data_IF_436123753971
#
_entry.id   IF_436123753971
#
_cell.length_a   1.000
_cell.length_b   1.000
_cell.length_c   1.000
_cell.angle_alpha   90.00
_cell.angle_beta   90.00
_cell.angle_gamma   90.00
#
_symmetry.space_group_name_H-M   'P 1'
#
loop_
_entity.id
_entity.type
_entity.pdbx_description
1 polymer ?
#
# COMPACT_ATOMS: atom_id res chain seq x y z
N UNK A 1 -1.99 -6.37 3.03
CA UNK A 1 -3.21 -6.17 4.25
C UNK A 1 -3.00 -4.79 4.11
N UNK A 2 -2.13 -4.62 4.78
CA UNK A 2 -2.23 -2.62 4.77
C UNK A 2 -2.55 -2.21 3.59
N UNK A 3 -2.39 -2.21 2.01
CA UNK A 3 -2.54 -1.77 0.82
C UNK A 3 -3.96 -2.00 0.61
N UNK A 4 -4.04 -3.36 0.90
CA UNK A 4 -5.77 -4.08 0.11
C UNK A 4 -6.68 -3.54 1.05
N UNK A 5 -6.58 -3.57 2.62
CA UNK A 5 -7.59 -2.76 3.10
C UNK A 5 -7.98 -0.92 2.77
N UNK A 6 -6.65 -0.65 2.80
CA UNK A 6 -7.01 1.02 2.15
C UNK A 6 -7.45 1.03 0.77
N UNK A 7 -7.51 -0.48 0.18
CA UNK A 7 -7.73 0.01 -1.17
C UNK A 7 -9.51 -0.43 -1.30
N UNK A 8 -10.41 -1.23 -0.32
CA UNK A 8 -11.55 -1.49 -0.13
C UNK A 8 -12.13 -0.50 0.24
N UNK A 9 -12.10 0.76 1.13
CA UNK A 9 -12.26 1.39 1.71
C UNK A 9 -12.20 2.96 0.91
N UNK A 10 -11.64 3.25 0.05
CA UNK A 10 -10.47 4.59 -0.64
C UNK A 10 -11.82 4.57 -1.36
N UNK A 11 -12.61 4.41 -2.20
CA UNK A 11 -13.75 4.77 -2.92
C UNK A 11 -14.43 5.52 -2.71
N UNK A 12 -15.12 5.02 -0.68
CA UNK A 12 -16.02 5.10 -0.05
C UNK A 12 -15.36 6.43 0.51
N UNK A 13 -14.48 6.41 1.07
CA UNK A 13 -13.56 7.86 1.56
C UNK A 13 -13.44 8.74 1.23
N UNK A 14 -12.98 8.91 -0.61
CA UNK A 14 -12.87 10.29 -1.42
C UNK A 14 -13.91 10.37 -1.50
N UNK A 15 -15.28 10.00 -1.95
CA UNK A 15 -16.56 10.28 -2.15
C UNK A 15 -16.75 10.86 -1.23
N UNK A 16 -16.82 10.35 0.51
CA UNK A 16 -16.96 11.24 1.54
C UNK A 16 -16.45 12.70 1.91
N UNK A 17 -15.49 12.47 1.09
CA UNK A 17 -14.56 14.19 1.10
C UNK A 17 -15.14 14.98 -0.09
N UNK A 18 -15.73 14.71 -1.03
CA UNK A 18 -16.54 14.93 -1.72
C UNK A 18 -15.92 15.33 -3.16
N UNK A 19 -15.27 14.16 -3.22
CA UNK A 19 -14.63 13.94 -4.53
C UNK A 19 -15.83 13.42 -5.67
N UNK A 20 -16.09 13.73 -6.95
CA UNK A 20 -17.11 12.76 -7.38
C UNK A 20 -16.71 11.66 -8.39
N UNK A 21 -17.59 10.82 -8.79
CA UNK A 21 -16.75 9.55 -9.14
C UNK A 21 -16.54 9.59 -9.97
N UNK A 22 -16.27 10.40 -11.32
CA UNK A 22 -15.38 11.00 -12.21
C UNK A 22 -14.15 11.24 -12.01
N UNK A 23 -13.85 11.88 -10.64
CA UNK A 23 -12.37 12.24 -10.23
C UNK A 23 -11.94 11.38 -9.55
N UNK A 24 -12.95 10.34 -8.51
CA UNK A 24 -11.67 8.82 -8.26
C UNK A 24 -11.04 8.16 -9.33
N UNK A 25 -12.58 8.28 -10.51
CA UNK A 25 -12.13 7.36 -11.19
C UNK A 25 -10.66 8.01 -12.28
N UNK A 26 -10.61 9.47 -12.49
CA UNK A 26 -9.78 9.63 -13.15
C UNK A 26 -8.07 9.85 -12.50
N UNK A 27 -8.27 9.81 -10.99
CA UNK A 27 -6.97 9.95 -10.19
C UNK A 27 -6.99 8.07 -9.81
N UNK A 28 -7.45 7.47 -10.22
CA UNK A 28 -7.51 5.62 -9.86
C UNK A 28 -6.55 5.47 -11.16
N UNK A 29 -7.23 5.75 -12.14
CA UNK A 29 -6.57 5.41 -13.36
C UNK A 29 -5.34 6.02 -13.77
N UNK A 30 -5.30 7.87 -13.62
CA UNK A 30 -3.87 8.08 -13.29
C UNK A 30 -2.66 7.92 -12.53
N UNK A 31 -3.21 7.16 -11.53
CA UNK A 31 -2.41 6.17 -10.27
C UNK A 31 -1.86 5.57 -10.89
N UNK A 32 -2.29 4.30 -11.50
CA UNK A 32 -2.16 3.08 -12.06
C UNK A 32 -1.09 3.49 -13.36
N UNK A 33 -1.18 4.70 -14.04
CA UNK A 33 -0.31 4.91 -15.48
C UNK A 33 0.85 5.02 -14.59
N UNK A 34 1.29 6.17 -13.59
CA UNK A 34 1.88 7.00 -13.03
C UNK A 34 2.76 4.95 -12.68
N UNK A 35 1.98 4.78 -11.74
CA UNK A 35 2.56 3.05 -11.12
C UNK A 35 3.16 2.60 -12.24
N UNK A 36 2.40 2.15 -13.04
CA UNK A 36 3.30 1.39 -14.48
C UNK A 36 4.67 2.16 -15.05
N UNK A 37 4.17 3.36 -15.26
CA UNK A 37 5.46 4.04 -15.57
C UNK A 37 6.50 3.86 -14.92
N UNK A 38 6.39 4.32 -13.46
CA UNK A 38 7.60 4.33 -12.49
C UNK A 38 7.94 2.94 -12.10
N UNK A 39 7.38 1.97 -12.36
CA UNK A 39 8.10 0.56 -11.89
C UNK A 39 8.77 0.31 -13.02
N UNK A 40 8.69 0.68 -14.82
CA UNK A 40 9.53 0.80 -15.79
C UNK A 40 11.28 1.20 -15.32
N UNK A 41 10.72 2.05 -14.71
CA UNK A 41 12.33 3.33 -14.47
C UNK A 41 12.80 2.85 -13.51
N UNK A 42 11.85 2.52 -12.25
CA UNK A 42 12.54 1.94 -10.96
C UNK A 42 13.57 0.80 -11.39
N UNK A 43 12.89 0.00 -11.84
CA UNK A 43 13.09 -1.65 -12.09
C UNK A 43 14.41 -1.19 -12.70
N UNK A 44 14.98 -0.38 -14.25
CA UNK A 44 15.87 -0.58 -14.51
C UNK A 44 16.70 0.51 -14.02
N UNK A 45 16.55 1.24 -12.93
CA UNK A 45 17.52 2.01 -11.87
C UNK A 45 18.16 1.10 -10.88
N UNK A 46 17.48 0.17 -10.50
CA UNK A 46 17.20 -1.13 -9.61
C UNK A 46 18.63 -1.91 -10.35
N UNK A 47 18.33 -2.51 -11.39
CA UNK A 47 19.09 -3.18 -12.01
C UNK A 47 20.83 -2.72 -12.13
N UNK A 48 20.77 -1.08 -12.59
CA UNK A 48 21.50 -0.37 -12.59
C UNK A 48 22.43 -0.38 -11.04
N UNK A 49 22.00 -0.06 -10.21
CA UNK A 49 22.41 0.28 -9.05
C UNK A 49 22.35 -0.95 -8.03
N UNK A 50 21.80 -2.08 -8.24
CA UNK A 50 22.50 -3.57 -7.37
C UNK A 50 22.17 -3.03 -6.27
N UNK A 51 21.25 -1.88 -5.90
CA UNK A 51 20.65 -1.36 -4.86
C UNK A 51 19.14 -2.34 -4.23
N UNK A 52 19.53 -3.17 -4.13
CA UNK A 52 18.03 -3.85 -4.01
C UNK A 52 17.48 -3.64 -2.91
N UNK A 53 17.92 -3.85 -1.70
CA UNK A 53 17.29 -3.43 -0.17
C UNK A 53 16.80 -1.81 -0.28
N UNK A 54 18.17 -1.01 -0.12
CA UNK A 54 17.47 0.40 0.58
C UNK A 54 16.55 0.82 -0.90
N UNK A 55 16.14 0.26 -1.80
CA UNK A 55 15.09 0.60 -2.80
C UNK A 55 13.37 -0.44 -2.03
N UNK A 56 13.34 -1.52 -1.74
CA UNK A 56 12.78 -2.09 -1.06
C UNK A 56 12.21 -1.11 -0.15
N UNK A 57 13.16 -0.73 1.07
CA UNK A 57 12.95 -0.22 2.40
C UNK A 57 12.43 1.12 1.96
N UNK A 58 12.77 2.20 0.98
CA UNK A 58 12.11 3.20 0.82
C UNK A 58 11.02 3.23 0.35
N UNK A 59 10.78 2.05 -1.28
CA UNK A 59 8.84 2.05 -1.20
C UNK A 59 8.22 1.50 -0.37
N UNK A 60 8.63 0.60 0.34
CA UNK A 60 7.71 0.52 2.00
C UNK A 60 7.33 1.67 2.86
N UNK A 61 8.62 2.24 3.21
CA UNK A 61 8.56 3.73 3.97
C UNK A 61 7.09 4.60 3.36
N UNK A 62 7.45 4.89 2.24
CA UNK A 62 6.61 5.42 1.34
C UNK A 62 5.25 5.13 0.89
N UNK A 63 4.79 3.61 0.59
CA UNK A 63 3.31 3.01 0.44
C UNK A 63 3.03 2.68 1.91
N UNK A 64 3.49 2.60 3.11
CA UNK A 64 2.99 2.25 4.35
C UNK A 64 3.14 3.42 4.84
N UNK A 65 3.54 4.80 4.88
CA UNK A 65 3.36 6.05 5.50
C UNK A 65 2.20 6.98 4.95
N UNK A 66 2.36 6.67 3.82
CA UNK A 66 0.91 7.14 2.88
C UNK A 66 -0.36 6.99 3.44
N UNK A 67 -0.68 5.75 3.92
CA UNK A 67 -1.59 5.10 4.44
C UNK A 67 -2.75 5.85 5.23
N UNK A 68 -1.84 5.66 6.92
CA UNK A 68 -2.02 6.72 7.77
C UNK A 68 -1.79 7.77 8.03
N UNK A 69 -1.57 8.53 6.98
CA UNK A 69 -1.14 9.97 6.59
C UNK A 69 -2.86 10.07 6.06
N UNK A 70 -3.54 9.36 5.49
CA UNK A 70 -4.86 9.79 4.87
C UNK A 70 -6.20 9.68 6.29
N UNK A 71 -5.22 9.08 7.24
CA UNK A 71 -6.30 9.55 8.52
C UNK A 71 -6.20 10.95 9.04
N UNK A 72 -4.85 11.68 8.36
CA UNK A 72 -4.59 13.17 8.91
C UNK A 72 -5.66 14.21 7.57
N UNK A 73 -5.83 13.71 6.96
CA UNK A 73 -6.88 14.32 6.10
C UNK A 73 -8.20 15.19 6.40
N UNK A 74 -8.36 16.16 6.56
CA UNK A 74 -9.27 16.99 6.97
C UNK A 74 -10.85 16.26 6.26
N UNK A 75 -11.72 16.92 6.07
CA UNK A 75 -12.97 16.68 5.81
C UNK A 75 -13.45 16.80 4.24
N UNK A 76 -12.56 18.14 3.99
CA UNK A 76 -12.30 18.65 2.99
C UNK A 76 -11.22 18.18 1.92
N UNK A 77 -10.45 17.97 2.15
CA UNK A 77 -9.34 17.35 1.57
C UNK A 77 -9.17 16.65 0.67
N UNK A 78 -10.09 16.69 -0.14
CA UNK A 78 -9.97 15.32 -0.96
C UNK A 78 -8.60 15.46 -1.96
N UNK A 79 -7.99 16.94 -2.04
CA UNK A 79 -7.08 17.21 -3.27
C UNK A 79 -5.74 16.44 -2.77
N UNK A 80 -6.11 16.41 -1.25
CA UNK A 80 -4.29 15.72 0.15
C UNK A 80 -4.64 14.46 -0.52
N UNK A 81 -5.60 13.90 -0.08
CA UNK A 81 -6.02 12.37 0.24
C UNK A 81 -5.42 11.78 -1.40
N UNK A 82 -5.91 12.52 -2.65
CA UNK A 82 -5.36 12.24 -4.16
C UNK A 82 -4.15 12.13 -4.22
N UNK A 83 -3.86 13.08 -4.03
CA UNK A 83 -1.84 13.14 -3.72
C UNK A 83 -1.36 11.95 -3.01
N UNK A 84 -1.85 11.93 -1.54
CA UNK A 84 -1.13 10.28 -1.12
C UNK A 84 -1.74 9.44 -1.81
N UNK A 85 -2.87 8.80 -2.12
CA UNK A 85 -2.80 8.01 -3.04
C UNK A 85 -1.55 7.72 -4.27
N UNK A 86 -1.48 8.35 -4.71
CA UNK A 86 -0.36 8.56 -6.10
C UNK A 86 0.86 7.88 -5.16
N UNK A 87 1.12 8.83 -4.14
CA UNK A 87 2.50 8.65 -3.44
C UNK A 87 2.81 7.35 -3.03
N UNK A 88 1.59 6.34 -2.41
CA UNK A 88 1.41 5.23 -1.86
C UNK A 88 1.51 4.17 -2.98
N UNK A 89 0.92 4.23 -4.78
CA UNK A 89 1.20 3.75 -5.48
C UNK A 89 3.24 4.17 -6.39
N UNK A 90 3.25 4.92 -6.26
CA UNK A 90 4.93 5.40 -5.93
C UNK A 90 5.48 4.34 -5.41
N UNK A 91 5.06 4.13 -4.19
CA UNK A 91 6.16 3.83 -3.20
C UNK A 91 6.31 1.74 -3.55
N UNK A 92 5.09 1.36 -3.93
CA UNK A 92 4.34 0.06 -4.42
C UNK A 92 5.16 0.05 -5.99
N UNK A 93 5.29 0.90 -6.74
CA UNK A 93 6.33 1.11 -8.08
C UNK A 93 7.69 0.77 -7.84
N UNK A 94 7.89 1.18 -6.56
CA UNK A 94 9.75 1.40 -6.64
C UNK A 94 10.01 0.05 -5.99
N UNK A 95 9.01 -0.75 -4.81
CA UNK A 95 9.34 -1.82 -4.17
C UNK A 95 9.38 -2.93 -4.72
N UNK A 96 8.60 -2.56 -5.63
CA UNK A 96 8.25 -4.21 -6.44
C UNK A 96 9.31 -5.01 -7.15
N UNK A 97 10.36 -3.98 -8.07
CA UNK A 97 10.75 -4.97 -8.98
C UNK A 97 12.29 -5.19 -7.93
N UNK A 98 12.68 -4.21 -7.09
CA UNK A 98 13.53 -4.61 -6.14
C UNK A 98 13.17 -5.90 -5.28
N UNK A 99 12.12 -5.96 -4.75
CA UNK A 99 11.40 -7.18 -3.61
C UNK A 99 11.80 -8.51 -4.87
N UNK A 100 11.08 -8.63 -5.88
CA UNK A 100 10.83 -9.45 -6.85
C UNK A 100 12.47 -9.75 -6.96
N UNK A 101 13.40 -9.28 -7.52
CA UNK A 101 14.92 -9.43 -7.65
C UNK A 101 15.44 -9.97 -6.54
N UNK A 102 15.20 -9.70 -5.43
CA UNK A 102 15.04 -10.25 -3.84
C UNK A 102 14.95 -11.41 -4.02
N UNK A 103 13.68 -11.78 -3.95
CA UNK A 103 13.37 -13.04 -3.74
C UNK A 103 13.86 -14.05 -4.95
N UNK A 104 13.99 -13.75 -6.26
CA UNK A 104 14.72 -14.13 -7.16
C UNK A 104 16.09 -14.73 -6.81
N UNK A 105 16.76 -14.15 -6.22
CA UNK A 105 17.84 -14.44 -5.62
C UNK A 105 17.77 -15.80 -4.39
N UNK A 106 17.12 -14.87 -3.36
CA UNK A 106 16.90 -16.26 -2.38
C UNK A 106 15.97 -17.41 -2.82
N UNK A 107 15.50 -17.57 -4.02
CA UNK A 107 14.41 -18.70 -4.27
C UNK A 107 15.45 -20.01 -4.85
N UNK A 108 16.45 -19.61 -5.49
CA UNK A 108 17.71 -20.06 -6.41
C UNK A 108 17.85 -21.73 -5.64
N UNK A 109 17.96 -21.31 -4.31
CA UNK A 109 18.14 -22.62 -3.38
C UNK A 109 17.13 -23.37 -3.36
N UNK A 110 16.08 -23.11 -3.45
CA UNK A 110 14.44 -24.04 -2.36
C UNK A 110 13.40 -24.35 -3.71
N UNK A 111 13.85 -23.62 -5.04
CA UNK A 111 13.25 -23.69 -6.20
C UNK A 111 12.28 -22.56 -6.32
N UNK A 112 12.40 -21.82 -7.65
CA UNK A 112 11.94 -20.54 -8.07
C UNK A 112 10.52 -20.70 -7.85
N UNK A 113 9.18 -21.90 -8.17
CA UNK A 113 8.32 -21.79 -8.42
C UNK A 113 7.68 -21.92 -7.12
N UNK A 114 7.96 -22.88 -6.02
CA UNK A 114 7.87 -22.75 -4.88
C UNK A 114 8.03 -21.43 -3.76
N UNK A 115 8.59 -20.63 -3.77
CA UNK A 115 8.74 -19.10 -3.15
C UNK A 115 8.22 -18.36 -3.64
N UNK A 116 7.53 -18.14 -4.78
CA UNK A 116 7.03 -17.36 -5.12
C UNK A 116 5.50 -17.64 -4.85
N UNK A 117 5.50 -18.76 -5.48
CA UNK A 117 3.72 -19.85 -4.91
C UNK A 117 3.69 -19.33 -3.11
N UNK A 118 4.77 -19.77 -2.18
CA UNK A 118 4.36 -19.67 -0.82
C UNK A 118 3.85 -17.69 -0.77
N UNK A 119 4.78 -16.94 -1.44
CA UNK A 119 4.77 -15.51 -1.23
C UNK A 119 3.01 -15.06 -1.84
N UNK A 120 3.11 -15.63 -3.29
CA UNK A 120 1.14 -15.54 -3.39
C UNK A 120 0.48 -15.73 -2.16
N UNK A 121 0.63 -16.62 -1.86
CA UNK A 121 -0.08 -17.46 -1.05
C UNK A 121 -0.46 -16.18 0.05
N UNK A 122 0.62 -16.33 0.80
CA UNK A 122 0.64 -14.99 2.26
C UNK A 122 0.57 -13.46 1.66
N UNK A 123 0.12 -13.39 0.64
CA UNK A 123 0.17 -12.07 0.01
C UNK A 123 -1.28 -11.84 -0.48
N UNK A 124 -1.78 -12.85 -0.72
CA UNK A 124 -3.46 -13.21 -1.22
C UNK A 124 -4.26 -13.68 0.97
N UNK A 125 -3.21 -14.22 1.52
CA UNK A 125 -4.20 -13.85 3.07
C UNK A 125 -4.26 -12.64 3.72
N UNK A 126 -3.03 -12.01 2.90
CA UNK A 126 -2.94 -10.71 4.06
C UNK A 126 -3.84 -9.48 2.77
N UNK A 127 -4.24 -9.99 1.79
CA UNK A 127 -5.32 -9.26 0.89
C UNK A 127 -7.18 -9.39 1.54
N UNK A 128 -7.18 -10.43 1.76
CA UNK A 128 -8.53 -11.00 2.17
C UNK A 128 -8.55 -10.64 3.99
N UNK A 129 -7.40 -10.72 4.92
CA UNK A 129 -7.20 -10.11 6.04
C UNK A 129 -7.34 -8.22 6.31
N UNK A 130 -6.94 -7.58 4.79
CA UNK A 130 -6.79 -6.22 5.02
C UNK A 130 -8.28 -6.01 5.43
N UNK A 131 -9.06 -6.20 4.31
CA UNK A 131 -10.94 -5.85 4.38
C UNK A 131 -11.55 -6.47 5.66
N UNK A 132 -11.27 -7.52 6.14
CA UNK A 132 -12.19 -8.42 7.56
C UNK A 132 -11.72 -7.75 8.41
N UNK A 133 -10.74 -7.10 9.06
CA UNK A 133 -9.60 -6.10 10.16
C UNK A 133 -10.51 -5.13 9.95
N UNK A 134 -10.78 -4.02 9.03
CA UNK A 134 -11.64 -3.14 8.72
C UNK A 134 -13.20 -3.49 8.55
N UNK A 135 -13.71 -4.48 8.26
CA UNK A 135 -14.91 -4.81 8.67
C UNK A 135 -15.02 -4.76 10.24
N UNK A 136 -13.88 -5.76 10.87
CA UNK A 136 -14.19 -5.53 12.50
C UNK A 136 -14.22 -4.59 13.01
N UNK A 137 -13.10 -3.70 12.52
CA UNK A 137 -13.64 -2.47 13.18
C UNK A 137 -14.71 -1.32 12.93
N UNK A 138 -15.14 -1.79 11.90
CA UNK A 138 -16.60 -0.90 11.50
C UNK A 138 -17.31 -1.20 12.78
N UNK A 139 -17.51 -2.76 12.77
CA UNK A 139 -18.47 -3.15 13.90
C UNK A 139 -18.51 -2.91 15.25
N UNK A 140 -17.27 -3.12 15.86
CA UNK A 140 -16.82 -2.31 17.40
C UNK A 140 -17.15 -0.74 17.55
N UNK A 141 -17.07 0.05 16.30
CA UNK A 141 -17.74 1.45 16.20
C UNK A 141 -18.69 1.23 16.16
N UNK A 142 -19.46 1.92 17.14
CA UNK A 142 -21.24 2.41 16.83
C UNK A 142 -21.34 3.52 17.49
N UNK A 143 -20.16 4.47 18.04
CA UNK A 143 -20.37 6.17 17.91
C UNK A 143 -19.00 6.91 17.19
N UNK A 144 -20.21 8.04 16.20
CA UNK A 144 -18.83 8.42 15.84
C UNK A 144 -19.34 9.16 14.25
N UNK A 145 -18.94 9.69 13.33
CA UNK A 145 -19.64 10.41 12.31
C UNK A 145 -18.71 9.58 11.64
N UNK A 146 -19.60 8.87 10.09
CA UNK A 146 -18.92 7.96 9.24
C UNK A 146 -17.22 8.62 8.88
N UNK A 147 -17.15 9.87 8.28
CA UNK A 147 -15.85 10.12 8.36
C UNK A 147 -14.46 9.79 9.81
N UNK A 148 -15.07 9.76 10.50
CA UNK A 148 -14.00 9.55 11.99
C UNK A 148 -13.85 7.97 12.06
N UNK A 149 -15.00 7.09 12.01
CA UNK A 149 -14.85 5.78 11.28
C UNK A 149 -13.87 5.70 10.34
N UNK A 150 -13.53 6.16 9.01
CA UNK A 150 -12.58 5.57 7.90
C UNK A 150 -11.20 6.08 8.39
N UNK A 151 -11.24 7.38 9.07
CA UNK A 151 -9.69 7.82 9.64
C UNK A 151 -9.60 7.13 10.54
N UNK A 152 -9.84 6.60 11.42
CA UNK A 152 -9.71 5.29 12.46
C UNK A 152 -9.06 3.98 11.88
N UNK A 153 -10.30 3.59 11.04
CA UNK A 153 -9.47 2.37 9.82
C UNK A 153 -8.19 2.88 9.34
N UNK A 154 -7.84 3.56 8.66
CA UNK A 154 -6.43 3.89 8.48
C UNK A 154 -5.26 4.26 9.32
N UNK A 155 -6.12 4.47 10.23
CA UNK A 155 -4.90 4.75 11.43
C UNK A 155 -4.69 3.44 12.03
N UNK A 156 -5.54 2.29 12.03
CA UNK A 156 -5.65 1.01 12.49
C UNK A 156 -4.44 0.17 11.51
N UNK A 157 -4.44 0.24 10.16
CA UNK A 157 -3.88 -0.33 9.31
C UNK A 157 -2.34 0.62 9.20
N UNK A 158 -1.94 1.39 10.48
CA UNK A 158 -0.45 1.55 10.41
C UNK A 158 0.13 0.56 11.28
N UNK A 159 -0.62 -0.45 12.07
CA UNK A 159 -0.12 -1.26 13.01
C UNK A 159 0.79 -2.51 11.84
N UNK A 160 -0.10 -2.74 11.10
CA UNK A 160 0.82 -3.68 10.10
C UNK A 160 1.70 -3.61 9.29
N UNK A 161 1.32 -2.77 9.18
CA UNK A 161 2.63 -1.17 8.18
C UNK A 161 3.91 -1.42 9.14
N UNK A 162 3.74 -0.99 10.46
CA UNK A 162 5.01 -0.63 11.15
C UNK A 162 5.61 -1.71 11.28
N UNK A 163 5.10 -3.07 11.74
CA UNK A 163 5.05 -4.13 11.76
C UNK A 163 6.34 -4.88 10.65
N UNK A 164 5.67 -4.43 9.30
CA UNK A 164 6.30 -4.67 8.32
C UNK A 164 7.85 -3.96 8.26
N UNK A 165 8.00 -2.32 8.26
CA UNK A 165 8.95 -2.32 8.22
C UNK A 165 10.33 -2.08 9.36
N UNK A 166 9.63 -2.94 10.31
CA UNK A 166 10.37 -3.11 11.69
C UNK A 166 11.34 -4.80 11.01
N UNK A 167 10.53 -5.65 11.12
CA UNK A 167 10.82 -6.60 10.26
C UNK A 167 12.28 -6.53 9.21
N UNK A 168 11.16 -5.77 8.17
CA UNK A 168 12.64 -5.59 6.74
C UNK A 168 13.88 -4.80 7.68
N UNK A 169 13.76 -4.33 8.39
CA UNK A 169 15.08 -3.80 9.06
C UNK A 169 15.90 -4.60 9.93
N UNK A 170 15.09 -5.51 10.67
CA UNK A 170 15.90 -6.62 11.17
C UNK A 170 16.65 -7.55 10.43
N UNK A 171 15.45 -8.03 9.32
CA UNK A 171 16.00 -9.08 8.53
C UNK A 171 17.30 -8.41 7.73
N UNK A 172 17.98 -7.58 7.21
CA UNK A 172 18.72 -7.06 6.43
C UNK A 172 20.09 -7.79 6.74
#
# INVERSE_FOLDING_TARGET
>A
MTHEGASSIRGAYLSLLGASAGMIGFVSGLGELVGYSMRYVFGKLTDKTKRYWPMTIFGYVLDILAVPALALVGEHGWMWACGLLIVQRMGKAIKKPAKDTIMSFAASQEGVGKSFGIQEVLDQIGAFAGPVLLYLVMLFQTDGTTFSVYSRCFAVLAIPGAITILLLIFTR
#
